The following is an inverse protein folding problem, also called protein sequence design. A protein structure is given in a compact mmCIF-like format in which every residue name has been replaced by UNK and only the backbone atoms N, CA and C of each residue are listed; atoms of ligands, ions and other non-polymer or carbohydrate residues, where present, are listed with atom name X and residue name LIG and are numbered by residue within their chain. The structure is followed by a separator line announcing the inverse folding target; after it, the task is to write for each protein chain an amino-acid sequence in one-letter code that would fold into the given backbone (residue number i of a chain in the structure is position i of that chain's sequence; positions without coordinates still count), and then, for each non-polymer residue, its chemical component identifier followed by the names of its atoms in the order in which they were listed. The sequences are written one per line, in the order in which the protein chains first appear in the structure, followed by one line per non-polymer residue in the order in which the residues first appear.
data_IF_821128643014
#
_entry.id   IF_821128643014
#
_cell.length_a   1.000
_cell.length_b   1.000
_cell.length_c   1.000
_cell.angle_alpha   90.00
_cell.angle_beta   90.00
_cell.angle_gamma   90.00
#
_symmetry.space_group_name_H-M   'P 1'
#
loop_
_entity.id
_entity.type
_entity.pdbx_description
1 polymer ?
#
# COMPACT_ATOMS: atom_id res chain seq x y z
N UNK A 1 7.96 16.51 10.68
CA UNK A 1 8.83 15.23 10.50
C UNK A 1 9.82 15.18 9.72
N UNK A 2 10.65 14.50 9.81
CA UNK A 2 11.62 14.12 8.51
C UNK A 2 11.61 13.52 7.75
N UNK A 3 12.14 13.74 6.42
CA UNK A 3 12.12 12.54 5.17
C UNK A 3 12.23 10.78 5.79
N UNK A 4 13.21 10.76 6.38
CA UNK A 4 13.13 9.47 6.79
C UNK A 4 12.61 8.54 7.94
N UNK A 5 11.86 9.63 8.87
CA UNK A 5 10.44 9.12 9.23
C UNK A 5 9.33 9.07 8.52
N UNK A 6 9.37 9.91 8.22
CA UNK A 6 7.90 9.59 7.01
C UNK A 6 8.14 8.47 5.86
N UNK A 7 9.12 8.28 5.48
CA UNK A 7 9.37 7.13 4.87
C UNK A 7 9.01 5.61 5.60
N UNK A 8 9.67 5.71 6.65
CA UNK A 8 9.74 4.41 7.75
C UNK A 8 8.37 4.36 8.13
N UNK A 9 7.41 5.07 8.42
CA UNK A 9 6.06 5.38 9.07
C UNK A 9 5.51 4.86 8.06
N UNK A 10 4.88 5.38 6.84
CA UNK A 10 4.60 5.06 5.40
C UNK A 10 4.63 3.71 5.69
N UNK A 11 6.08 2.93 5.15
CA UNK A 11 6.06 1.94 5.12
C UNK A 11 5.12 0.29 6.14
N UNK A 12 5.63 1.23 7.52
CA UNK A 12 5.00 0.58 8.74
C UNK A 12 3.67 0.43 8.31
N UNK A 13 2.50 1.50 7.80
CA UNK A 13 1.22 1.56 7.58
C UNK A 13 1.00 0.48 6.77
N UNK A 14 1.57 0.65 5.67
CA UNK A 14 1.48 -0.29 4.20
C UNK A 14 1.12 -1.56 4.64
N UNK A 15 2.47 -2.01 5.31
CA UNK A 15 2.75 -3.11 5.82
C UNK A 15 1.60 -3.73 7.19
N UNK A 16 0.95 -2.38 8.07
CA UNK A 16 0.14 -3.13 8.72
C UNK A 16 -1.21 -3.23 8.18
N UNK A 17 -1.53 -2.93 7.24
CA UNK A 17 -3.29 -2.88 6.36
C UNK A 17 -2.89 -4.30 5.17
N UNK A 18 -1.60 -3.99 4.76
CA UNK A 18 -1.64 -5.25 3.75
C UNK A 18 -0.43 -5.81 3.76
N UNK A 19 0.13 -6.06 5.02
CA UNK A 19 0.94 -6.80 5.20
C UNK A 19 0.55 -8.57 5.08
N UNK A 20 1.00 -9.92 4.49
CA UNK A 20 0.50 -10.94 4.12
C UNK A 20 -0.02 -11.56 5.79
N UNK A 21 -0.76 -12.22 6.20
CA UNK A 21 -1.10 -12.69 7.35
C UNK A 21 -1.27 -14.64 7.14
N UNK A 22 -0.28 -15.58 7.03
CA UNK A 22 -0.65 -16.81 6.76
C UNK A 22 -1.13 -17.59 8.15
N UNK A 23 -2.32 -17.37 8.07
CA UNK A 23 -2.75 -17.99 9.47
C UNK A 23 -2.28 -19.68 9.56
N UNK A 24 -1.88 -19.98 8.51
CA UNK A 24 -1.49 -21.59 8.88
C UNK A 24 -0.33 -21.86 9.24
N UNK A 25 0.23 -20.73 9.47
CA UNK A 25 1.60 -21.19 10.19
C UNK A 25 1.90 -20.91 11.72
N UNK A 26 2.07 -21.77 12.64
CA UNK A 26 2.46 -21.66 14.18
C UNK A 26 2.71 -20.33 14.51
N UNK A 27 3.55 -20.15 14.28
CA UNK A 27 4.58 -18.48 14.62
C UNK A 27 3.80 -17.32 13.41
N UNK A 28 2.61 -17.54 13.03
CA UNK A 28 2.26 -16.64 11.82
C UNK A 28 2.25 -15.01 12.93
N UNK A 29 1.92 -15.27 13.99
CA UNK A 29 1.27 -13.53 14.79
C UNK A 29 3.27 -13.41 15.08
N UNK A 30 4.48 -14.36 15.45
CA UNK A 30 6.05 -13.63 15.56
C UNK A 30 6.36 -13.11 14.01
N UNK A 31 5.84 -13.65 13.11
CA UNK A 31 6.55 -13.68 11.43
C UNK A 31 5.50 -12.10 11.85
N UNK A 32 4.84 -12.28 11.69
CA UNK A 32 4.01 -10.47 11.67
C UNK A 32 4.55 -9.23 12.05
N UNK A 33 4.52 -9.86 13.01
CA UNK A 33 5.30 -9.01 14.46
C UNK A 33 6.49 -8.43 14.10
N UNK A 34 7.50 -9.38 13.42
CA UNK A 34 8.91 -9.32 13.26
C UNK A 34 8.89 -8.75 11.79
N UNK A 35 8.13 -8.84 10.66
CA UNK A 35 8.32 -8.35 9.38
C UNK A 35 7.64 -6.46 10.03
N UNK A 36 6.84 -6.44 10.56
CA UNK A 36 5.97 -5.07 11.17
C UNK A 36 7.47 -4.36 11.68
N UNK A 37 8.08 -4.49 12.39
CA UNK A 37 8.89 -4.09 13.47
C UNK A 37 10.51 -3.68 12.23
N UNK A 38 11.01 -4.80 12.17
CA UNK A 38 12.40 -5.35 11.25
C UNK A 38 12.65 -4.75 9.62
N UNK A 39 10.92 -4.32 9.25
CA UNK A 39 11.45 -3.52 7.78
C UNK A 39 11.18 -2.64 7.64
N UNK A 40 10.37 -1.56 9.06
CA UNK A 40 10.71 -0.21 8.89
C UNK A 40 11.63 0.31 9.38
N UNK A 41 12.46 -0.81 10.52
CA UNK A 41 13.73 -0.44 11.48
C UNK A 41 14.57 -0.51 10.62
N UNK A 42 15.17 -1.64 10.04
CA UNK A 42 15.88 -1.72 8.45
C UNK A 42 16.48 -0.29 7.82
N UNK A 43 15.24 -0.19 7.03
CA UNK A 43 14.93 1.01 6.43
C UNK A 43 15.24 2.39 6.48
N UNK A 44 14.86 3.04 8.26
CA UNK A 44 15.22 3.67 8.93
C UNK A 44 16.50 3.66 9.09
N UNK A 45 17.15 2.42 9.73
CA UNK A 45 18.68 2.75 9.69
C UNK A 45 19.43 2.79 7.92
N UNK A 46 18.93 2.32 7.30
CA UNK A 46 19.88 2.35 6.00
C UNK A 46 19.16 3.70 5.67
N UNK A 47 18.50 4.37 5.74
CA UNK A 47 18.39 5.99 5.88
C UNK A 47 19.18 6.59 6.31
N UNK A 48 19.18 6.41 7.65
CA UNK A 48 20.12 7.49 8.60
C UNK A 48 21.47 7.48 8.23
N UNK A 49 21.95 6.43 7.81
CA UNK A 49 23.27 5.95 7.11
C UNK A 49 23.33 7.39 5.78
N UNK A 50 22.67 6.38 4.86
CA UNK A 50 22.81 7.15 3.70
C UNK A 50 22.75 8.98 3.98
N UNK A 51 22.15 9.49 5.22
CA UNK A 51 21.59 10.84 5.16
C UNK A 51 22.84 11.15 5.77
N UNK A 52 23.58 10.21 6.48
CA UNK A 52 24.45 10.90 7.36
C UNK A 52 25.78 11.47 6.69
N UNK A 53 25.70 10.82 5.45
CA UNK A 53 27.21 10.89 4.47
C UNK A 53 26.29 11.85 3.15
N UNK A 54 25.31 11.66 2.76
CA UNK A 54 24.70 12.72 1.82
C UNK A 54 24.05 14.30 2.54
N UNK A 55 23.99 14.55 3.49
CA UNK A 55 23.61 15.36 4.63
C UNK A 55 22.54 16.35 3.43
N UNK A 56 21.93 15.68 2.78
CA UNK A 56 20.80 16.65 2.42
C UNK A 56 20.32 18.18 2.77
N UNK A 57 20.31 19.20 1.82
CA UNK A 57 19.54 20.17 2.75
C UNK A 57 17.78 20.26 2.34
N UNK A 58 17.27 20.82 3.63
CA UNK A 58 15.83 21.49 3.91
C UNK A 58 14.93 20.96 2.32
N UNK A 59 15.37 21.81 1.55
CA UNK A 59 14.77 21.96 -0.12
C UNK A 59 14.47 20.86 -0.20
N UNK A 60 15.60 19.92 -0.37
CA UNK A 60 15.91 18.62 -0.72
C UNK A 60 14.99 17.20 0.07
N UNK A 61 15.13 17.51 1.07
CA UNK A 61 13.89 16.43 2.09
C UNK A 61 12.57 16.93 1.51
N UNK A 62 11.92 17.72 1.47
CA UNK A 62 10.52 18.57 1.66
C UNK A 62 10.52 18.08 -0.04
N UNK A 63 11.19 18.21 -1.14
CA UNK A 63 11.24 17.50 -2.46
C UNK A 63 10.97 15.98 -2.60
N UNK A 64 11.73 15.58 -1.60
CA UNK A 64 11.44 13.93 -1.53
C UNK A 64 10.44 13.63 -0.91
N UNK A 65 9.43 14.37 -0.06
CA UNK A 65 8.56 14.33 0.91
C UNK A 65 7.28 14.22 -0.23
N UNK A 66 7.59 15.47 -1.12
CA UNK A 66 6.64 15.45 -1.63
C UNK A 66 6.32 14.20 -3.25
N UNK A 67 7.58 14.24 -3.56
CA UNK A 67 7.87 12.70 -4.36
C UNK A 67 7.08 11.38 -3.99
N UNK A 68 7.22 11.32 -2.82
CA UNK A 68 6.83 9.75 -1.86
C UNK A 68 5.53 10.52 -2.13
N UNK A 69 4.61 11.34 -1.54
CA UNK A 69 3.60 11.64 -1.30
C UNK A 69 2.57 11.69 -2.49
N UNK A 70 3.01 12.34 -3.56
CA UNK A 70 2.49 11.85 -4.79
C UNK A 70 2.59 10.35 -5.58
N UNK A 71 3.93 9.81 -5.16
CA UNK A 71 3.68 8.03 -5.74
C UNK A 71 2.46 7.62 -4.65
N UNK A 72 2.53 7.94 -3.64
CA UNK A 72 0.91 7.36 -2.54
C UNK A 72 -0.05 7.74 -2.94
N UNK A 73 -0.13 9.28 -3.83
CA UNK A 73 -1.40 9.22 -4.01
C UNK A 73 -2.18 8.78 -5.50
N UNK A 74 -0.80 8.28 -6.02
CA UNK A 74 -0.99 7.54 -7.42
C UNK A 74 -1.60 6.42 -7.12
N UNK A 75 -0.97 5.42 -6.52
CA UNK A 75 -1.22 4.32 -6.18
C UNK A 75 -2.38 3.83 -5.94
N UNK A 76 -2.74 4.57 -4.43
CA UNK A 76 -4.26 4.49 -4.18
C UNK A 76 -5.37 4.95 -5.52
N UNK A 77 -5.17 6.01 -6.34
CA UNK A 77 -5.68 5.74 -7.59
C UNK A 77 -5.83 5.00 -8.63
N UNK A 78 -5.04 4.49 -8.50
CA UNK A 78 -4.60 3.09 -9.23
C UNK A 78 -5.39 1.94 -8.56
N UNK A 79 -5.33 1.41 -7.12
CA UNK A 79 -6.30 0.85 -6.09
C UNK A 79 -7.73 1.13 -6.62
N UNK A 80 -8.19 2.93 -6.33
CA UNK A 80 -9.33 2.78 -6.63
C UNK A 80 -10.34 2.27 -7.88
N UNK A 81 -9.14 2.75 -8.91
CA UNK A 81 -9.52 1.95 -10.64
C UNK A 81 -9.88 0.76 -10.75
N UNK A 82 -8.56 0.18 -9.89
CA UNK A 82 -9.02 -1.54 -10.10
C UNK A 82 -10.26 -2.09 -9.36
N UNK A 83 -10.54 -1.53 -7.67
CA UNK A 83 -12.11 -1.79 -7.34
C UNK A 83 -13.10 -1.23 -8.42
N UNK A 84 -13.07 -0.21 -8.65
CA UNK A 84 -14.12 0.51 -9.31
C UNK A 84 -14.49 -0.50 -10.87
N UNK A 85 -13.26 -0.72 -11.54
CA UNK A 85 -13.73 -1.69 -12.51
C UNK A 85 -13.53 -3.26 -12.65
N UNK A 86 -14.10 -3.68 -10.95
CA UNK A 86 -14.25 -5.39 -10.74
C UNK A 86 -15.60 -5.33 -11.31
N UNK A 87 -15.89 -6.39 -11.82
CA UNK A 87 -17.49 -6.74 -12.18
C UNK A 87 -18.24 -7.72 -11.43
N UNK A 88 -19.50 -7.99 -11.42
CA UNK A 88 -19.94 -9.04 -10.66
C UNK A 88 -19.93 -9.55 -12.06
N UNK A 89 -19.61 -11.28 -11.69
CA UNK A 89 -18.99 -11.69 -12.67
C UNK A 89 -19.88 -13.29 -11.83
N UNK A 90 -20.36 -14.56 -12.43
CA UNK A 90 -20.51 -15.84 -11.93
C UNK A 90 -19.07 -16.49 -11.94
N UNK A 91 -18.90 -16.74 -10.66
CA UNK A 91 -17.30 -17.28 -10.59
C UNK A 91 -17.99 -18.88 -10.30
N UNK A 92 -16.57 -19.99 -10.17
CA UNK A 92 -17.01 -21.50 -10.04
C UNK A 92 -16.28 -21.70 -8.71
N UNK A 93 -16.75 -22.51 -7.82
CA UNK A 93 -16.26 -22.96 -6.16
C UNK A 93 -15.03 -24.22 -6.54
N UNK A 94 -14.98 -24.92 -7.83
CA UNK A 94 -14.10 -25.69 -7.70
C UNK A 94 -13.86 -26.30 -9.52
N UNK A 95 -12.71 -25.90 -9.82
CA UNK A 95 -11.98 -26.77 -10.95
C UNK A 95 -11.36 -27.48 -10.31
N UNK A 96 -11.48 -28.98 -11.58
CA UNK A 96 -10.76 -29.82 -11.48
C UNK A 96 -9.94 -30.22 -13.15
N UNK A 97 -8.89 -30.54 -12.89
CA UNK A 97 -8.28 -31.11 -14.41
C UNK A 97 -8.52 -32.75 -14.94
N UNK A 98 -9.37 -32.20 -16.39
CA UNK A 98 -9.69 -33.45 -16.36
C UNK A 98 -8.38 -33.80 -17.99
N UNK A 99 -8.44 -34.78 -18.45
CA UNK A 99 -7.81 -35.05 -19.58
C UNK A 99 -7.97 -34.41 -20.85
N UNK A 100 -8.41 -33.40 -20.98
CA UNK A 100 -9.05 -32.11 -21.92
C UNK A 100 -8.59 -30.74 -21.56
N UNK A 101 -8.63 -30.65 -20.55
CA UNK A 101 -8.54 -29.78 -19.71
C UNK A 101 -8.64 -29.40 -18.02
N UNK A 102 -8.82 -28.04 -17.83
CA UNK A 102 -9.41 -27.94 -16.66
C UNK A 102 -11.12 -27.40 -16.93
N UNK A 103 -11.82 -28.42 -16.15
CA UNK A 103 -13.72 -28.51 -15.95
C UNK A 103 -13.88 -27.89 -14.70
N UNK A 104 -15.28 -26.91 -15.22
CA UNK A 104 -15.87 -26.31 -13.68
C UNK A 104 -17.06 -27.49 -13.09
N UNK A 105 -16.52 -27.98 -11.91
CA UNK A 105 -17.49 -28.95 -11.39
C UNK A 105 -18.17 -28.50 -9.95
N UNK A 106 -17.82 -27.18 -9.66
CA UNK A 106 -18.37 -26.67 -8.38
C UNK A 106 -19.76 -26.06 -8.31
N UNK A 107 -19.84 -25.35 -7.61
CA UNK A 107 -21.59 -24.18 -7.70
C UNK A 107 -20.70 -23.29 -8.74
N UNK A 108 -22.14 -22.52 -9.11
CA UNK A 108 -21.66 -21.39 -9.60
C UNK A 108 -21.76 -20.15 -8.15
N UNK A 109 -21.47 -19.55 -8.32
CA UNK A 109 -21.50 -18.15 -7.03
C UNK A 109 -21.44 -16.92 -7.64
N UNK A 110 -22.10 -16.20 -7.34
CA UNK A 110 -21.92 -14.58 -7.79
C UNK A 110 -20.59 -14.31 -6.94
N UNK A 111 -19.60 -13.66 -7.71
CA UNK A 111 -18.56 -12.81 -7.00
C UNK A 111 -19.28 -11.54 -6.98
N UNK A 112 -19.00 -11.02 -5.81
CA UNK A 112 -19.25 -9.81 -5.68
C UNK A 112 -18.19 -8.40 -6.57
N UNK A 113 -18.94 -7.95 -7.68
CA UNK A 113 -18.42 -6.28 -8.25
C UNK A 113 -17.85 -5.50 -7.06
N UNK A 114 -17.95 -4.32 -7.93
CA UNK A 114 -17.30 -3.38 -7.35
C UNK A 114 -17.87 -2.76 -5.05
N UNK A 115 -16.64 -2.76 -5.08
CA UNK A 115 -17.20 -2.09 -3.86
C UNK A 115 -16.69 -0.70 -4.07
N UNK A 116 -18.03 0.08 -4.12
CA UNK A 116 -17.69 1.25 -4.12
C UNK A 116 -17.81 2.05 -3.07
N UNK A 117 -17.94 1.78 -1.68
CA UNK A 117 -17.76 2.21 -0.61
C UNK A 117 -15.53 2.39 -0.11
N UNK A 118 -15.14 1.37 -1.21
CA UNK A 118 -13.67 1.54 -0.79
C UNK A 118 -13.35 2.42 -1.70
N UNK A 119 -13.90 2.32 -3.03
CA UNK A 119 -13.70 2.78 -4.02
C UNK A 119 -13.40 4.56 -3.34
N UNK A 120 -14.63 4.87 -2.64
CA UNK A 120 -14.68 6.11 -2.36
C UNK A 120 -13.53 6.51 -1.11
N UNK A 121 -13.46 5.58 -0.30
CA UNK A 121 -12.27 5.92 0.96
C UNK A 121 -10.74 6.12 0.46
N UNK A 122 -10.71 5.07 -0.67
CA UNK A 122 -9.22 5.21 -1.44
C UNK A 122 -9.44 6.66 -1.89
N UNK A 123 -10.47 7.55 -2.53
CA UNK A 123 -10.20 8.48 -3.53
C UNK A 123 -10.00 9.86 -2.29
N UNK A 124 -10.91 9.31 -1.20
CA UNK A 124 -11.22 10.34 -0.20
C UNK A 124 -9.02 10.47 0.36
N UNK A 125 -8.73 9.31 0.48
CA UNK A 125 -7.25 9.23 1.11
C UNK A 125 -6.50 9.97 0.31
N UNK A 126 -7.05 9.29 -1.22
CA UNK A 126 -5.62 10.14 -1.86
C UNK A 126 -5.90 11.51 -1.85
N UNK A 127 -7.06 12.01 -1.98
CA UNK A 127 -6.61 13.52 -1.90
C UNK A 127 -6.34 14.33 -0.73
N UNK A 128 -6.18 13.58 0.28
CA UNK A 128 -6.05 13.88 1.85
C UNK A 128 -4.52 14.32 1.63
N UNK A 129 -3.98 12.90 1.37
CA UNK A 129 -2.56 12.40 1.03
C UNK A 129 -1.76 14.03 -0.35
N UNK A 130 -2.36 13.91 -1.06
CA UNK A 130 -2.21 15.11 -2.21
C UNK A 130 -2.02 16.40 -1.78
N UNK A 131 -3.45 16.60 -0.82
CA UNK A 131 -3.35 18.38 -0.07
C UNK A 131 -2.40 18.22 1.03
N UNK A 132 -2.30 17.07 1.27
CA UNK A 132 -1.05 17.50 2.83
C UNK A 132 0.03 17.20 2.49
N UNK A 133 0.98 16.37 1.76
CA UNK A 133 2.23 16.09 0.89
C UNK A 133 2.15 16.83 -0.32
N UNK A 134 1.59 17.21 -1.02
CA UNK A 134 2.31 17.67 -2.16
C UNK A 134 1.63 19.00 -2.31
N UNK A 135 0.50 19.60 -1.79
CA UNK A 135 -0.31 21.01 -2.01
C UNK A 135 0.53 21.95 -0.70
N UNK A 136 0.20 21.85 0.55
CA UNK A 136 0.25 22.10 1.68
C UNK A 136 1.88 22.78 2.16
N UNK A 137 2.86 21.71 1.94
CA UNK A 137 4.48 21.70 1.96
C UNK A 137 5.31 22.57 0.84
N UNK A 138 4.54 24.16 0.43
CA UNK A 138 5.07 24.39 -0.25
C UNK A 138 4.52 25.87 0.16
N UNK A 139 4.03 26.31 0.38
CA UNK A 139 3.85 27.72 1.00
C UNK A 139 4.04 28.20 1.59
N UNK A 140 4.90 28.03 3.15
CA UNK A 140 5.93 28.57 3.57
C UNK A 140 7.74 28.76 3.24
N UNK A 141 7.37 29.87 2.18
CA UNK A 141 8.87 30.11 2.22
C UNK A 141 8.68 31.35 3.26
N UNK A 142 9.76 31.92 3.83
CA UNK A 142 10.08 33.24 4.25
C UNK A 142 10.45 33.59 2.84
#
# INVERSE_FOLDING_TARGET
MNFKSYLAGTIFWILLIWGPIEHSKQFWFAIRAGYLILIPLIIWLVLNWIWNRWQPNIKSEIILERILSGIICIALFVFAYFEGISTTHIGNTQQIQTRDGMEDVGEYVTLQGANWGNVFLLIILALLIFWYGVLKKGTKTP
#
